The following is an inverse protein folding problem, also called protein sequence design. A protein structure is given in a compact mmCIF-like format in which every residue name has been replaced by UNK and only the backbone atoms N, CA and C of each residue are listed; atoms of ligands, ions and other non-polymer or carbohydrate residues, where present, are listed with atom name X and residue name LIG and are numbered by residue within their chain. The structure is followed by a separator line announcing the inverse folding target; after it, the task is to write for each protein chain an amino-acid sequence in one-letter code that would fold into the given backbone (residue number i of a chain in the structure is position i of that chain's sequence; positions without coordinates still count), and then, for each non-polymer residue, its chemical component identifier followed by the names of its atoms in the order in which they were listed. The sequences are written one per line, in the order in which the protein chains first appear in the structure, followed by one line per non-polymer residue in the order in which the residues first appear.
data_IF_605600586958
#
_entry.id   IF_605600586958
#
_cell.length_a   1.000
_cell.length_b   1.000
_cell.length_c   1.000
_cell.angle_alpha   90.00
_cell.angle_beta   90.00
_cell.angle_gamma   90.00
#
_symmetry.space_group_name_H-M   'P 1'
#
loop_
_entity.id
_entity.type
_entity.pdbx_description
1 polymer ?
#
# COMPACT_ATOMS: atom_id res chain seq x y z
N UNK A 1 5.41 -7.07 -48.64
CA UNK A 1 5.75 -6.56 -46.62
C UNK A 1 4.85 -7.64 -45.92
N UNK A 2 3.87 -8.37 -45.92
CA UNK A 2 2.94 -9.22 -45.27
C UNK A 2 3.61 -10.65 -44.98
N UNK A 3 4.74 -11.13 -45.36
CA UNK A 3 5.22 -12.64 -44.58
C UNK A 3 6.62 -12.27 -43.97
N UNK A 4 6.71 -11.09 -43.73
CA UNK A 4 8.42 -11.20 -42.60
C UNK A 4 7.32 -10.90 -41.42
N UNK A 5 5.94 -9.99 -41.38
CA UNK A 5 5.46 -9.67 -39.92
C UNK A 5 5.45 -11.13 -38.91
N UNK A 6 4.46 -12.32 -39.60
CA UNK A 6 4.01 -13.43 -38.97
C UNK A 6 5.17 -14.32 -38.49
N UNK A 7 6.24 -13.94 -38.99
CA UNK A 7 7.55 -14.30 -38.27
C UNK A 7 7.54 -14.38 -37.26
N UNK A 8 8.04 -12.96 -37.19
CA UNK A 8 8.40 -12.27 -35.90
C UNK A 8 7.32 -12.47 -34.87
N UNK A 9 5.98 -12.61 -34.80
CA UNK A 9 5.40 -13.13 -33.82
C UNK A 9 5.04 -14.43 -33.34
N UNK A 10 5.75 -14.97 -34.51
CA UNK A 10 5.64 -16.87 -33.94
C UNK A 10 6.80 -16.61 -33.26
N UNK A 11 8.34 -15.92 -32.76
CA UNK A 11 8.92 -15.80 -32.50
C UNK A 11 8.94 -15.03 -31.03
N UNK A 12 8.25 -14.17 -30.76
CA UNK A 12 7.99 -13.77 -29.76
C UNK A 12 6.98 -14.34 -28.89
N UNK A 13 6.16 -15.47 -29.30
CA UNK A 13 5.00 -16.18 -28.92
C UNK A 13 6.02 -17.43 -28.16
N UNK A 14 6.67 -17.98 -29.18
CA UNK A 14 8.10 -18.93 -28.75
C UNK A 14 8.84 -18.45 -26.85
N UNK A 15 9.13 -17.30 -27.20
CA UNK A 15 10.26 -16.34 -26.29
C UNK A 15 9.25 -16.34 -25.06
N UNK A 16 8.06 -15.84 -25.18
CA UNK A 16 6.96 -15.96 -24.35
C UNK A 16 6.64 -16.68 -23.33
N UNK A 17 6.32 -18.21 -24.27
CA UNK A 17 5.89 -19.25 -24.04
C UNK A 17 7.36 -20.13 -23.06
N UNK A 18 8.40 -20.08 -23.32
CA UNK A 18 9.46 -20.16 -22.55
C UNK A 18 9.96 -19.59 -21.68
N UNK A 19 9.31 -18.21 -21.47
CA UNK A 19 9.86 -17.15 -20.24
C UNK A 19 8.86 -17.88 -18.95
N UNK A 20 7.53 -18.28 -19.65
CA UNK A 20 6.30 -18.71 -18.39
C UNK A 20 6.64 -19.62 -17.90
N UNK A 21 7.04 -20.58 -18.74
CA UNK A 21 7.48 -22.09 -18.23
C UNK A 21 8.83 -21.63 -17.24
N UNK A 22 9.78 -21.57 -17.25
CA UNK A 22 11.06 -20.80 -16.19
C UNK A 22 9.92 -20.50 -14.95
N UNK A 23 9.15 -19.72 -15.11
CA UNK A 23 8.61 -19.53 -13.60
C UNK A 23 7.40 -20.47 -13.21
N UNK A 24 7.33 -21.99 -13.49
CA UNK A 24 6.57 -22.64 -12.77
C UNK A 24 7.30 -23.75 -12.39
N UNK A 25 9.07 -23.42 -12.19
CA UNK A 25 9.88 -24.53 -11.66
C UNK A 25 10.52 -24.25 -10.66
N UNK A 26 10.01 -23.37 -9.84
CA UNK A 26 10.81 -22.64 -8.26
C UNK A 26 9.87 -23.01 -7.27
N UNK A 27 9.49 -24.62 -6.91
CA UNK A 27 9.00 -24.74 -6.25
C UNK A 27 9.37 -26.16 -5.73
N UNK A 28 10.20 -26.16 -5.09
CA UNK A 28 10.55 -27.08 -4.29
C UNK A 28 12.31 -26.42 -3.24
N UNK A 29 12.17 -26.27 -2.33
CA UNK A 29 13.38 -27.00 -1.65
C UNK A 29 12.97 -26.29 0.05
N UNK A 30 12.75 -27.19 0.90
CA UNK A 30 13.54 -27.13 2.29
C UNK A 30 13.44 -25.75 3.40
N UNK A 31 12.61 -25.58 4.01
CA UNK A 31 12.53 -24.52 4.93
C UNK A 31 12.37 -25.02 6.52
N UNK A 32 13.38 -25.24 7.04
CA UNK A 32 13.52 -26.12 8.34
C UNK A 32 12.76 -25.41 9.50
N UNK A 33 12.59 -25.74 10.44
CA UNK A 33 11.38 -25.83 11.78
C UNK A 33 12.48 -24.70 12.37
N UNK A 34 12.73 -23.27 12.21
CA UNK A 34 12.98 -22.47 13.22
C UNK A 34 11.97 -22.56 14.45
N UNK A 35 12.43 -22.97 15.37
CA UNK A 35 11.69 -22.22 16.80
C UNK A 35 11.89 -20.88 17.05
N UNK A 36 11.05 -20.08 17.40
CA UNK A 36 11.03 -18.60 17.55
C UNK A 36 11.96 -18.68 18.48
N UNK A 37 12.57 -17.77 18.54
CA UNK A 37 13.69 -17.68 19.97
C UNK A 37 12.74 -16.26 20.81
N UNK A 38 12.80 -16.56 21.98
CA UNK A 38 11.98 -16.03 22.85
C UNK A 38 12.64 -14.79 22.98
N UNK A 39 12.48 -13.92 22.50
CA UNK A 39 13.01 -11.75 22.52
C UNK A 39 11.35 -11.82 23.11
N UNK A 40 11.41 -11.96 24.36
CA UNK A 40 9.85 -10.43 25.01
C UNK A 40 10.41 -9.08 24.62
N UNK A 41 10.04 -8.59 23.93
CA UNK A 41 9.82 -7.21 23.32
C UNK A 41 9.24 -7.08 24.52
N UNK A 42 9.63 -6.06 24.90
CA UNK A 42 8.49 -4.99 25.99
C UNK A 42 7.71 -4.49 24.76
N UNK A 43 6.61 -4.89 25.00
CA UNK A 43 4.92 -3.87 24.14
C UNK A 43 5.85 -2.59 24.43
N UNK A 44 5.23 -1.65 23.86
CA UNK A 44 5.27 -0.20 23.69
C UNK A 44 4.07 -0.15 25.14
N UNK A 45 3.94 0.09 26.21
CA UNK A 45 3.02 0.72 26.96
C UNK A 45 1.73 1.75 26.85
N UNK A 46 1.11 1.44 26.01
CA UNK A 46 0.03 2.09 24.91
C UNK A 46 1.05 3.17 24.60
N UNK A 47 0.67 3.19 23.07
CA UNK A 47 1.56 3.68 21.94
C UNK A 47 0.40 4.87 21.67
N UNK A 48 -0.67 4.88 22.18
CA UNK A 48 -1.53 6.24 22.14
C UNK A 48 -2.48 6.13 23.34
N UNK A 49 -2.60 7.52 23.89
CA UNK A 49 -3.93 7.25 24.76
C UNK A 49 -5.18 6.98 24.38
N UNK A 50 -5.67 5.73 24.91
CA UNK A 50 -6.71 5.68 24.10
C UNK A 50 -8.14 6.91 24.75
N UNK A 51 -8.61 7.02 23.87
CA UNK A 51 -9.66 8.33 24.41
C UNK A 51 -10.83 7.21 24.71
N UNK A 52 -10.98 7.16 26.11
CA UNK A 52 -12.14 6.13 26.59
C UNK A 52 -13.87 6.14 26.14
N UNK A 53 -14.22 7.40 25.69
CA UNK A 53 -15.19 7.84 25.01
C UNK A 53 -15.22 7.10 23.35
N UNK A 54 -14.42 7.03 22.73
CA UNK A 54 -14.55 6.20 21.67
C UNK A 54 -14.59 4.61 22.10
N UNK A 55 -14.28 3.86 23.07
CA UNK A 55 -14.25 2.44 23.64
C UNK A 55 -15.59 2.38 24.06
N UNK A 56 -16.29 3.14 24.51
CA UNK A 56 -17.60 3.55 25.33
C UNK A 56 -18.72 4.09 24.14
N UNK A 57 -18.26 4.76 22.69
CA UNK A 57 -19.14 4.58 21.71
C UNK A 57 -20.09 3.09 21.47
N UNK A 58 -21.80 3.76 21.93
CA UNK A 58 -21.80 2.41 21.81
C UNK A 58 -22.22 2.36 20.04
N UNK A 59 -21.43 0.66 19.50
CA UNK A 59 -22.07 0.58 18.19
C UNK A 59 -23.25 0.03 18.47
N UNK A 60 -24.48 0.33 17.47
CA UNK A 60 -25.78 -0.22 17.70
C UNK A 60 -24.95 -1.62 17.52
N UNK A 61 -25.03 -2.64 18.42
CA UNK A 61 -25.15 -4.01 18.52
C UNK A 61 -26.96 -4.64 17.92
N UNK A 62 -26.82 -4.55 16.66
CA UNK A 62 -28.35 -4.89 16.14
C UNK A 62 -28.09 -6.28 16.89
N UNK A 63 -29.26 -6.47 17.67
CA UNK A 63 -29.64 -7.92 17.93
C UNK A 63 -29.28 -9.18 17.19
N UNK A 64 -28.58 -9.69 17.73
CA UNK A 64 -27.90 -10.98 17.08
C UNK A 64 -29.37 -11.44 15.62
N UNK A 65 -30.69 -11.23 16.77
CA UNK A 65 -31.81 -12.19 15.88
C UNK A 65 -32.58 -11.34 15.17
N UNK A 66 -31.68 -10.49 14.45
CA UNK A 66 -32.85 -9.20 14.08
C UNK A 66 -31.79 -8.75 12.67
N UNK A 67 -30.99 -10.01 11.85
CA UNK A 67 -30.16 -9.95 10.85
C UNK A 67 -31.52 -10.32 9.88
N UNK A 68 -32.34 -9.80 9.58
CA UNK A 68 -33.50 -9.68 8.56
C UNK A 68 -32.90 -9.53 7.54
N UNK A 69 -32.84 -10.80 6.50
CA UNK A 69 -31.94 -10.57 4.92
C UNK A 69 -32.31 -9.13 4.21
N UNK A 70 -31.53 -8.86 4.33
CA UNK A 70 -32.43 -7.56 3.08
C UNK A 70 -33.61 -8.09 2.14
N UNK A 71 -34.69 -7.57 2.42
CA UNK A 71 -35.88 -8.27 1.75
C UNK A 71 -35.33 -7.53 0.42
N UNK A 72 -34.73 -6.72 0.13
CA UNK A 72 -34.36 -6.40 -1.15
C UNK A 72 -33.07 -6.97 -2.31
N UNK A 73 -32.43 -7.46 -1.03
CA UNK A 73 -31.55 -8.69 -1.32
C UNK A 73 -30.26 -7.53 -2.41
N UNK A 74 -30.21 -6.54 -1.66
CA UNK A 74 -29.10 -5.82 -2.24
C UNK A 74 -28.37 -6.35 -2.21
N UNK A 75 -27.24 -6.33 -3.62
CA UNK A 75 -25.97 -6.51 -3.72
C UNK A 75 -24.93 -5.27 -3.10
N UNK A 76 -23.80 -5.28 -2.75
CA UNK A 76 -23.05 -4.51 -2.42
C UNK A 76 -21.45 -4.37 -2.69
N UNK A 77 -20.90 -3.52 -3.63
CA UNK A 77 -19.75 -3.24 -4.08
C UNK A 77 -18.56 -2.59 -3.71
N UNK A 78 -17.25 -2.64 -3.81
CA UNK A 78 -17.12 -2.23 -2.80
C UNK A 78 -15.04 -2.36 -3.06
N UNK A 79 -14.34 -2.44 -2.86
CA UNK A 79 -12.39 -2.25 -3.06
C UNK A 79 -11.85 -2.39 -1.52
N UNK A 80 -11.41 -3.82 -1.53
CA UNK A 80 -10.25 -4.08 -0.46
C UNK A 80 -8.97 -4.33 -0.33
N UNK A 81 -8.34 -3.97 -1.48
CA UNK A 81 -7.09 -4.24 -1.97
C UNK A 81 -6.63 -2.69 -2.62
N UNK A 82 -6.51 -2.03 -2.01
CA UNK A 82 -6.48 -0.30 -2.64
C UNK A 82 -4.90 0.55 -1.89
N UNK A 83 -4.01 0.51 -2.62
CA UNK A 83 -2.34 0.95 -2.11
C UNK A 83 -2.79 2.85 -2.36
N UNK A 84 -2.21 3.30 -1.09
CA UNK A 84 -2.03 5.48 -1.57
C UNK A 84 -0.31 5.64 -1.44
N UNK A 85 -0.31 6.93 -1.68
CA UNK A 85 1.07 7.19 -1.07
C UNK A 85 1.83 6.39 -0.17
N UNK A 86 1.30 6.34 0.56
CA UNK A 86 1.57 5.66 1.58
C UNK A 86 2.21 4.31 1.93
N UNK A 87 1.76 3.35 0.86
CA UNK A 87 2.62 2.27 0.45
C UNK A 87 3.43 2.09 -0.37
N UNK A 88 4.56 1.53 0.03
CA UNK A 88 5.67 1.59 -0.82
C UNK A 88 5.82 1.59 -2.12
N UNK A 89 5.19 0.29 -2.82
CA UNK A 89 5.00 -0.16 -4.23
C UNK A 89 4.46 0.84 -4.79
N UNK A 90 3.49 1.34 -4.27
CA UNK A 90 2.30 2.48 -5.18
C UNK A 90 3.17 4.14 -4.94
N UNK A 91 3.90 4.56 -4.13
CA UNK A 91 4.69 5.23 -4.14
C UNK A 91 5.85 5.46 -5.06
N UNK A 92 6.80 4.28 -5.01
CA UNK A 92 7.26 3.97 -5.52
C UNK A 92 7.33 3.94 -7.23
N UNK A 93 5.90 3.61 -7.59
CA UNK A 93 5.37 3.64 -9.18
C UNK A 93 4.81 5.11 -9.28
N UNK A 94 4.97 5.75 -8.85
CA UNK A 94 4.54 7.06 -8.75
C UNK A 94 2.95 7.90 -8.25
N UNK A 95 2.43 7.13 -7.86
CA UNK A 95 1.43 7.42 -6.84
C UNK A 95 1.16 8.45 -5.80
N UNK A 96 0.76 9.32 -5.83
CA UNK A 96 0.85 10.57 -4.82
C UNK A 96 -0.71 10.60 -4.40
N UNK A 97 -1.82 9.72 -4.44
CA UNK A 97 -2.93 9.42 -4.26
C UNK A 97 -3.02 9.52 -2.49
N UNK A 98 -3.47 10.53 -1.92
CA UNK A 98 -3.76 10.31 -0.38
C UNK A 98 -4.64 9.27 0.30
N UNK A 99 -4.87 8.57 1.45
CA UNK A 99 -5.98 7.98 1.91
C UNK A 99 -7.47 8.70 2.21
N UNK A 100 -7.63 10.15 1.97
CA UNK A 100 -8.54 11.07 1.91
C UNK A 100 -9.34 10.84 0.10
N UNK A 101 -8.21 11.35 -0.95
CA UNK A 101 -8.65 11.47 -2.26
C UNK A 101 -8.94 10.32 -2.20
N UNK A 102 -8.54 8.80 -1.71
CA UNK A 102 -8.73 7.63 -1.96
C UNK A 102 -10.22 7.37 -1.87
N UNK A 103 -10.54 7.69 -0.44
CA UNK A 103 -11.96 7.47 -0.51
C UNK A 103 -12.86 9.01 -1.27
N UNK A 104 -12.98 9.49 -1.21
CA UNK A 104 -13.10 10.76 -1.88
C UNK A 104 -13.46 10.01 -3.54
N UNK A 105 -12.44 9.41 -4.01
CA UNK A 105 -12.41 8.25 -5.08
C UNK A 105 -13.58 7.14 -5.07
N UNK A 106 -13.38 6.66 -3.76
CA UNK A 106 -14.28 5.29 -4.04
C UNK A 106 -15.70 6.03 -3.61
N UNK A 107 -16.18 7.64 -3.22
CA UNK A 107 -17.25 8.31 -3.15
C UNK A 107 -17.71 8.93 -4.23
N UNK A 108 -17.03 8.52 -5.37
CA UNK A 108 -17.48 9.15 -7.00
C UNK A 108 -16.97 10.04 -7.26
N UNK A 109 -15.38 10.72 -6.59
CA UNK A 109 -14.60 12.33 -7.19
C UNK A 109 -14.00 11.76 -8.31
N UNK A 110 -13.41 12.63 -8.76
CA UNK A 110 -12.76 12.70 -9.62
C UNK A 110 -11.53 12.65 -9.49
N UNK A 111 -10.44 11.67 -9.78
CA UNK A 111 -8.87 11.28 -9.29
C UNK A 111 -8.17 11.52 -10.19
N UNK A 112 -7.08 12.10 -10.30
CA UNK A 112 -5.91 12.79 -10.99
C UNK A 112 -5.01 11.39 -11.53
N UNK A 113 -4.70 10.96 -12.05
CA UNK A 113 -3.77 9.46 -12.55
C UNK A 113 -2.30 10.17 -12.81
N UNK A 114 -1.40 9.33 -11.90
CA UNK A 114 -0.41 9.65 -12.35
C UNK A 114 0.39 9.44 -13.85
N UNK A 115 -0.50 8.98 -14.80
CA UNK A 115 -0.20 9.24 -16.65
C UNK A 115 -0.57 10.17 -16.70
N UNK A 116 -1.40 11.27 -16.18
CA UNK A 116 -1.76 12.83 -16.69
C UNK A 116 -3.30 12.61 -17.33
N UNK A 117 -3.83 11.82 -16.69
CA UNK A 117 -5.42 12.00 -17.18
C UNK A 117 -6.33 11.79 -16.06
N UNK A 118 -7.26 11.83 -15.77
CA UNK A 118 -8.60 11.57 -14.32
C UNK A 118 -9.37 10.90 -15.05
N UNK A 119 -9.64 10.03 -13.45
CA UNK A 119 -9.98 8.56 -13.18
C UNK A 119 -11.79 9.26 -13.08
N UNK A 120 -12.50 8.62 -12.50
CA UNK A 120 -13.82 8.55 -12.10
C UNK A 120 -14.39 7.30 -12.39
N UNK A 121 -14.83 6.96 -10.66
CA UNK A 121 -15.79 5.30 -10.85
C UNK A 121 -17.26 5.85 -11.93
N UNK A 122 -17.84 5.22 -12.15
CA UNK A 122 -18.99 5.23 -12.81
C UNK A 122 -19.97 5.48 -11.85
N UNK A 123 -20.36 4.78 -10.97
CA UNK A 123 -20.90 4.54 -9.61
C UNK A 123 -19.93 4.96 -8.63
N UNK A 124 -20.25 5.69 -7.07
CA UNK A 124 -19.98 5.07 -6.27
C UNK A 124 -19.89 3.79 -5.81
N UNK A 125 -18.85 3.64 -4.71
CA UNK A 125 -18.58 2.62 -3.82
C UNK A 125 -19.41 2.29 -2.57
N UNK A 126 -20.24 1.04 -2.49
CA UNK A 126 -20.55 1.16 -0.95
C UNK A 126 -19.84 0.55 0.15
N UNK A 127 -18.35 0.04 -0.17
CA UNK A 127 -17.39 -0.05 1.02
C UNK A 127 -16.36 0.06 0.07
N UNK A 128 -15.49 0.79 1.37
CA UNK A 128 -13.63 0.76 0.48
C UNK A 128 -12.80 0.56 1.44
N UNK A 129 -11.70 -0.11 1.63
CA UNK A 129 -10.24 -0.39 2.37
C UNK A 129 -9.06 0.18 1.51
N UNK A 130 -8.32 1.15 1.82
CA UNK A 130 -6.80 1.22 2.05
C UNK A 130 -6.34 0.39 2.90
N UNK A 131 -5.84 -0.26 2.35
CA UNK A 131 -4.83 -1.63 2.77
C UNK A 131 -3.39 -1.14 2.37
N UNK A 132 -2.32 0.13 2.45
CA UNK A 132 -1.10 0.13 2.16
C UNK A 132 -0.25 -0.88 2.87
N UNK A 133 0.58 -1.61 2.25
CA UNK A 133 2.02 -2.05 2.99
C UNK A 133 2.00 -1.66 4.13
N UNK A 134 1.89 -3.00 5.12
CA UNK A 134 2.81 -2.46 6.56
C UNK A 134 4.00 -2.42 6.81
N UNK A 135 4.74 -3.26 5.83
CA UNK A 135 6.47 -3.36 6.21
C UNK A 135 6.46 -1.75 5.53
N UNK A 136 7.42 -0.97 6.26
CA UNK A 136 7.79 0.29 5.71
C UNK A 136 6.58 1.37 4.89
N UNK A 137 5.43 1.09 5.86
CA UNK A 137 4.12 2.06 5.60
C UNK A 137 4.78 3.71 6.01
N UNK A 138 4.84 4.20 4.52
CA UNK A 138 5.24 5.72 4.66
C UNK A 138 6.24 6.22 4.80
N UNK A 139 7.12 4.86 4.75
CA UNK A 139 8.77 4.92 4.95
C UNK A 139 9.46 5.76 3.25
N UNK A 140 8.44 4.99 1.84
CA UNK A 140 9.10 5.83 1.23
C UNK A 140 8.54 7.00 0.52
N UNK A 141 7.64 7.51 1.07
CA UNK A 141 7.06 9.21 1.02
C UNK A 141 8.58 10.02 1.76
N UNK A 142 8.51 9.96 3.14
CA UNK A 142 9.88 10.23 3.96
C UNK A 142 11.22 10.27 3.23
N UNK A 143 11.71 9.30 2.80
CA UNK A 143 12.68 9.27 2.21
C UNK A 143 13.15 9.64 1.00
N UNK A 144 12.02 10.11 0.34
CA UNK A 144 12.08 10.89 -1.25
C UNK A 144 11.89 12.68 -1.09
N UNK A 145 11.31 13.11 0.12
CA UNK A 145 11.27 14.21 0.95
C UNK A 145 12.36 14.78 1.07
N UNK A 146 13.36 15.96 0.74
CA UNK A 146 13.98 16.57 1.41
C UNK A 146 14.33 17.17 2.41
N UNK A 147 12.83 17.51 2.47
CA UNK A 147 12.66 17.96 3.87
C UNK A 147 12.41 17.63 5.20
N UNK A 148 12.42 15.84 5.34
CA UNK A 148 12.23 14.96 6.18
C UNK A 148 13.09 14.70 6.16
N UNK A 149 13.58 14.17 8.06
CA UNK A 149 14.94 14.13 8.59
C UNK A 149 15.03 12.97 7.96
N UNK A 150 14.67 11.90 7.65
CA UNK A 150 14.79 10.22 7.33
C UNK A 150 15.53 10.24 5.93
N UNK A 151 15.34 12.15 5.14
CA UNK A 151 15.93 11.72 3.38
C UNK A 151 17.12 12.02 4.16
N UNK A 152 18.17 12.02 4.94
CA UNK A 152 19.32 12.70 5.23
C UNK A 152 20.42 11.37 5.41
N UNK A 153 19.57 9.82 5.40
CA UNK A 153 20.04 8.38 5.85
C UNK A 153 20.37 8.01 3.89
N UNK A 154 21.80 7.83 4.14
CA UNK A 154 22.43 7.08 2.61
C UNK A 154 21.53 6.31 2.05
N UNK A 155 20.40 5.03 2.98
CA UNK A 155 19.46 4.94 2.15
C UNK A 155 17.95 5.18 1.14
N UNK A 156 18.00 6.37 1.75
CA UNK A 156 17.07 7.24 1.19
C UNK A 156 17.10 8.09 -0.40
N UNK A 157 18.43 8.51 -0.01
CA UNK A 157 19.04 8.99 -1.67
C UNK A 157 18.44 8.57 -2.93
N UNK A 158 18.65 6.85 -2.83
CA UNK A 158 17.99 6.99 -4.49
C UNK A 158 16.42 7.26 -4.88
N UNK A 159 15.52 7.15 -3.69
CA UNK A 159 14.04 7.90 -3.52
C UNK A 159 13.87 9.59 -3.56
N UNK A 160 15.09 10.12 -3.21
CA UNK A 160 14.65 11.94 -3.51
C UNK A 160 14.56 12.26 -5.10
N UNK A 161 13.40 13.16 -4.74
CA UNK A 161 12.60 13.68 -5.60
C UNK A 161 11.83 12.64 -6.19
N UNK A 162 11.39 11.37 -6.29
CA UNK A 162 11.31 10.35 -6.89
C UNK A 162 10.08 10.90 -7.99
N UNK A 163 8.95 11.05 -7.06
CA UNK A 163 7.51 11.99 -7.66
C UNK A 163 7.26 13.24 -8.13
N UNK A 164 8.78 13.80 -8.22
CA UNK A 164 8.70 14.63 -8.58
C UNK A 164 8.18 15.69 -10.13
N UNK A 165 7.68 16.25 -10.56
CA UNK A 165 6.91 16.60 -12.10
C UNK A 165 8.27 16.59 -13.19
N UNK A 166 7.49 15.38 -14.06
CA UNK A 166 8.41 14.99 -14.76
C UNK A 166 8.82 13.82 -15.06
N UNK A 167 8.81 13.41 -13.86
CA UNK A 167 9.34 11.91 -13.16
C UNK A 167 8.49 11.13 -13.19
N UNK A 168 7.25 11.13 -13.05
CA UNK A 168 6.51 10.27 -13.38
C UNK A 168 5.44 9.92 -14.48
N UNK A 169 6.40 9.36 -15.32
CA UNK A 169 6.03 8.93 -16.99
C UNK A 169 6.36 8.10 -17.25
N UNK A 170 6.16 7.32 -18.27
CA UNK A 170 5.96 5.33 -18.66
C UNK A 170 7.90 5.31 -18.82
N UNK A 171 8.80 6.30 -19.44
CA UNK A 171 9.87 6.03 -19.54
C UNK A 171 10.53 6.18 -17.91
N UNK A 172 9.87 6.69 -16.75
CA UNK A 172 10.85 6.16 -15.80
C UNK A 172 10.36 5.19 -14.76
N UNK A 173 9.69 3.75 -15.82
CA UNK A 173 9.20 2.91 -15.50
C UNK A 173 10.21 1.46 -15.02
N UNK A 174 11.11 2.02 -16.23
CA UNK A 174 12.14 0.65 -15.45
C UNK A 174 13.11 0.67 -14.53
N UNK A 175 13.56 2.82 -14.72
CA UNK A 175 14.47 3.26 -13.23
C UNK A 175 13.77 2.92 -11.50
N UNK A 176 12.11 2.59 -11.67
CA UNK A 176 11.65 2.64 -10.34
C UNK A 176 11.53 0.94 -9.76
N UNK A 177 11.91 0.34 -10.98
CA UNK A 177 11.82 -1.17 -10.38
C UNK A 177 13.36 -1.43 -9.64
N UNK A 178 14.13 -0.42 -9.99
CA UNK A 178 15.36 -1.29 -9.10
C UNK A 178 15.39 -0.20 -8.37
N UNK A 179 14.78 0.72 -7.70
CA UNK A 179 14.50 1.04 -6.34
C UNK A 179 14.13 0.34 -4.90
N UNK A 180 13.49 -1.17 -5.32
CA UNK A 180 12.87 -1.94 -4.10
C UNK A 180 14.45 -2.77 -3.86
N UNK A 181 15.24 -2.91 -4.98
CA UNK A 181 16.49 -3.23 -5.23
C UNK A 181 17.66 -2.78 -4.02
N UNK A 182 17.45 -1.65 -3.98
CA UNK A 182 18.49 -0.28 -3.46
C UNK A 182 18.11 -0.33 -2.26
N UNK A 183 16.71 0.53 -1.97
CA UNK A 183 15.89 0.65 -0.91
C UNK A 183 16.08 0.01 0.33
N UNK A 184 15.32 -1.09 -0.10
CA UNK A 184 14.99 -2.33 0.81
C UNK A 184 15.83 -2.90 1.57
N UNK A 185 16.94 -3.17 0.42
CA UNK A 185 18.28 -3.94 1.65
C UNK A 185 18.87 -2.49 2.04
N UNK A 186 19.01 -1.25 1.69
CA UNK A 186 19.93 -0.32 2.50
C UNK A 186 19.07 0.03 3.97
N UNK A 187 17.58 0.71 4.19
CA UNK A 187 17.03 0.38 5.43
C UNK A 187 16.59 -0.82 5.93
N UNK A 188 17.37 -2.02 6.04
CA UNK A 188 17.34 -3.52 6.17
C UNK A 188 18.69 -3.08 6.85
N UNK A 189 19.46 -2.84 6.32
CA UNK A 189 21.00 -2.95 6.65
C UNK A 189 21.81 -2.06 7.55
N UNK A 190 21.02 -0.34 7.29
CA UNK A 190 21.14 0.32 8.49
C UNK A 190 20.51 0.50 9.37
N UNK A 191 19.16 -0.83 9.86
CA UNK A 191 18.61 -0.96 11.13
C UNK A 191 19.00 -1.94 11.60
N UNK A 192 19.71 -2.79 10.79
CA UNK A 192 20.61 -3.82 11.33
C UNK A 192 22.31 -3.38 11.96
N UNK A 193 23.12 -2.23 11.95
CA UNK A 193 23.99 -2.27 11.89
C UNK A 193 24.08 -0.65 12.62
N UNK A 194 22.51 -0.10 13.19
CA UNK A 194 22.08 0.59 13.78
C UNK A 194 22.10 2.05 13.21
N UNK A 195 22.83 2.28 12.18
CA UNK A 195 22.71 3.87 11.35
C UNK A 195 21.71 4.52 11.26
N UNK A 196 20.19 3.55 11.22
CA UNK A 196 18.96 4.30 11.12
C UNK A 196 18.57 3.60 12.36
N UNK A 197 18.03 4.64 13.23
CA UNK A 197 17.51 4.43 14.27
C UNK A 197 15.85 3.54 14.20
N UNK A 198 15.62 2.20 14.48
CA UNK A 198 14.13 1.52 14.62
C UNK A 198 13.06 2.88 15.17
N UNK A 199 13.22 3.65 15.93
CA UNK A 199 12.09 4.56 16.27
C UNK A 199 11.86 5.54 15.34
N UNK A 200 13.20 5.95 14.37
CA UNK A 200 12.42 6.54 13.17
C UNK A 200 11.71 5.98 12.79
N UNK A 201 12.14 5.27 11.98
CA UNK A 201 11.25 4.33 10.81
C UNK A 201 9.78 3.88 12.01
N UNK A 202 9.76 3.74 13.02
CA UNK A 202 8.59 3.08 13.52
C UNK A 202 7.46 4.52 13.61
N UNK A 203 8.39 6.08 14.23
CA UNK A 203 7.70 6.96 13.95
C UNK A 203 6.71 7.43 12.80
N UNK A 204 6.99 6.93 11.68
CA UNK A 204 6.79 7.17 10.34
C UNK A 204 5.62 6.95 9.91
N UNK A 205 6.01 5.09 10.32
CA UNK A 205 4.92 4.01 9.83
C UNK A 205 4.21 4.12 10.91
N UNK A 206 3.99 5.16 12.13
CA UNK A 206 2.83 5.07 13.47
C UNK A 206 2.37 6.52 12.37
N UNK A 207 2.98 7.62 12.14
CA UNK A 207 2.01 8.94 11.29
C UNK A 207 1.14 8.01 10.24
N UNK A 208 2.02 8.51 9.28
CA UNK A 208 0.75 7.02 8.09
C UNK A 208 -0.46 6.06 8.18
N UNK A 209 -0.27 5.65 9.14
CA UNK A 209 -1.07 4.85 10.46
C UNK A 209 -2.17 5.61 10.62
N UNK A 210 -1.57 6.85 11.51
CA UNK A 210 -2.63 7.70 11.82
C UNK A 210 -3.74 8.32 10.59
N UNK A 211 -2.81 8.49 9.92
CA UNK A 211 -3.37 9.85 9.04
C UNK A 211 -4.57 8.41 7.98
N UNK A 212 -3.78 7.08 7.75
CA UNK A 212 -5.02 6.05 7.25
C UNK A 212 -6.46 6.18 8.14
N UNK A 213 -5.76 5.58 9.47
CA UNK A 213 -7.14 5.62 10.45
C UNK A 213 -8.38 6.61 10.47
N UNK A 214 -7.57 7.84 10.38
CA UNK A 214 -7.95 9.27 10.57
C UNK A 214 -9.07 9.47 9.24
N UNK A 215 -8.62 9.45 7.86
CA UNK A 215 -9.46 8.98 6.95
C UNK A 215 -10.25 8.36 6.49
N UNK A 216 -10.18 7.15 7.26
CA UNK A 216 -11.24 6.02 7.33
C UNK A 216 -12.42 6.60 8.01
N UNK A 217 -11.99 6.99 9.32
CA UNK A 217 -13.26 7.66 9.90
C UNK A 217 -13.74 8.86 9.90
N UNK A 218 -13.50 9.60 8.91
CA UNK A 218 -14.10 11.14 8.25
C UNK A 218 -14.87 10.58 7.16
N UNK A 219 -14.68 9.42 6.67
CA UNK A 219 -15.21 9.03 5.46
C UNK A 219 -16.25 8.00 5.80
N UNK A 220 -16.36 7.51 6.60
CA UNK A 220 -17.12 6.20 7.39
C UNK A 220 -18.46 7.36 7.25
N UNK A 221 -20.19 7.19 6.48
CA UNK A 221 -21.10 7.57 6.80
C UNK A 221 -22.36 6.15 6.88
N UNK A 222 -22.22 5.71 8.23
CA UNK A 222 -23.39 4.41 8.26
C UNK A 222 -24.48 4.56 7.44
N UNK A 223 -25.00 3.24 7.06
CA UNK A 223 -25.95 3.15 6.23
C UNK A 223 -25.94 3.63 4.61
N UNK A 224 -24.47 3.77 4.03
CA UNK A 224 -24.84 4.58 2.81
C UNK A 224 -22.87 4.12 2.27
N UNK A 225 -21.87 4.50 2.82
CA UNK A 225 -20.52 4.21 2.81
C UNK A 225 -19.88 3.93 3.94
N UNK A 226 -19.64 2.36 3.59
CA UNK A 226 -18.40 1.40 5.00
C UNK A 226 -17.02 1.58 4.57
N UNK A 227 -16.15 2.61 5.36
CA UNK A 227 -14.77 2.44 5.00
C UNK A 227 -14.13 1.39 6.32
N UNK A 228 -13.22 0.73 6.18
CA UNK A 228 -12.52 -0.33 7.10
C UNK A 228 -11.11 0.18 7.47
N UNK A 229 -10.64 0.61 8.48
CA UNK A 229 -9.31 0.77 9.04
C UNK A 229 -8.30 -0.64 8.50
N UNK A 230 -7.85 -0.51 7.74
CA UNK A 230 -6.68 -1.46 7.17
C UNK A 230 -5.88 -1.17 6.53
N UNK A 231 -4.99 -2.66 6.88
CA UNK A 231 -3.68 -2.65 5.86
C UNK A 231 -3.49 -4.15 5.52
N UNK A 232 -2.57 -4.43 4.20
CA UNK A 232 -1.70 -4.97 3.89
C UNK A 232 -1.12 -5.84 4.74
N UNK A 233 -0.75 -7.28 5.14
CA UNK A 233 0.26 -7.92 5.57
C UNK A 233 1.38 -7.75 4.37
N UNK A 234 2.31 -7.46 4.80
CA UNK A 234 3.70 -7.69 4.18
C UNK A 234 4.52 -9.01 4.35
N UNK A 235 4.72 -9.83 4.01
CA UNK A 235 6.09 -10.55 4.73
C UNK A 235 6.85 -10.72 4.36
N UNK A 236 8.16 -9.94 5.37
CA UNK A 236 9.17 -9.37 5.50
C UNK A 236 10.05 -10.52 5.12
#
# INVERSE_FOLDING_TARGET
MAVGLSLVIDELMRIFAFLLSLLLAACTEGGADRKPSGLSRPSPDQPFALDPSRLDRPVPLFPANDMDRDPQKRAYFGDLHVHTKWSMDAFIFGGTVTPDEAYLYAQGEALAHPAGFTMQLREPLDFYAVTDHALFLGLSAAAADREHPFSSYPAAEPLHDLNRDGNRTLLSIPGRLGLFSKFVPGVLDGLRDESIPQDDVAAISKSAWLDIVTAADAHYQPGSFTTFVAYEYTSG
#
